data_IF_995859864225
#
_entry.id   IF_995859864225
#
_cell.length_a   1.000
_cell.length_b   1.000
_cell.length_c   1.000
_cell.angle_alpha   90.00
_cell.angle_beta   90.00
_cell.angle_gamma   90.00
#
_symmetry.space_group_name_H-M   'P 1'
#
loop_
_entity.id
_entity.type
_entity.pdbx_description
1 polymer ?
#
# COMPACT_ATOMS: atom_id res chain seq x y z
N UNK A 1 26.02 4.27 18.26
CA UNK A 1 26.33 5.68 17.53
C UNK A 1 25.43 6.76 17.69
N UNK A 2 25.58 8.09 17.64
CA UNK A 2 24.70 9.17 17.54
C UNK A 2 24.15 9.72 15.98
N UNK A 3 22.84 9.46 16.18
CA UNK A 3 22.76 9.81 14.67
C UNK A 3 22.69 11.12 14.77
N UNK A 4 23.04 11.76 13.27
CA UNK A 4 23.28 12.85 12.51
C UNK A 4 22.05 13.58 12.12
N UNK A 5 21.79 14.73 12.58
CA UNK A 5 20.50 15.62 12.08
C UNK A 5 20.81 16.41 10.77
N UNK A 6 20.26 16.27 9.66
CA UNK A 6 20.41 17.04 8.46
C UNK A 6 19.66 18.14 8.28
N UNK A 7 19.68 18.85 8.24
CA UNK A 7 18.82 20.20 7.87
C UNK A 7 19.20 21.29 7.16
N UNK A 8 19.92 21.15 5.97
CA UNK A 8 20.78 21.48 5.27
C UNK A 8 20.85 20.73 4.14
N UNK A 9 21.12 21.31 2.43
CA UNK A 9 21.10 21.03 1.47
C UNK A 9 22.53 20.39 1.56
N UNK A 10 24.05 20.89 2.07
CA UNK A 10 25.11 20.99 2.00
C UNK A 10 25.32 19.54 2.25
N UNK A 11 24.56 19.35 3.49
CA UNK A 11 25.15 18.23 4.60
C UNK A 11 24.00 17.16 4.10
N UNK A 12 22.91 17.53 3.79
CA UNK A 12 22.31 16.31 2.53
C UNK A 12 23.06 15.57 1.54
N UNK A 13 24.02 16.01 0.69
CA UNK A 13 24.88 16.15 -0.41
C UNK A 13 25.97 15.15 0.07
N UNK A 14 26.46 15.82 1.40
CA UNK A 14 27.56 14.81 1.79
C UNK A 14 27.16 13.51 2.45
N UNK A 15 26.44 13.62 3.14
CA UNK A 15 25.94 12.32 3.11
C UNK A 15 25.96 11.39 2.30
N UNK A 16 24.46 11.70 0.65
CA UNK A 16 24.88 10.99 -0.04
C UNK A 16 26.07 10.83 -1.05
N UNK A 17 27.44 11.48 -1.02
CA UNK A 17 28.12 11.00 -1.34
C UNK A 17 29.18 10.04 -0.28
N UNK A 18 28.74 10.25 1.11
CA UNK A 18 29.24 8.79 2.06
C UNK A 18 28.71 7.61 1.43
N UNK A 19 27.07 7.81 1.57
CA UNK A 19 26.43 6.18 0.89
C UNK A 19 26.44 5.74 -0.48
N UNK A 20 27.18 6.47 -1.62
CA UNK A 20 27.53 6.51 -2.51
C UNK A 20 28.12 5.23 -3.20
N UNK A 21 29.05 4.70 -1.90
CA UNK A 21 29.37 3.78 -2.16
C UNK A 21 28.81 2.01 -1.61
N UNK A 22 27.79 1.90 -1.16
CA UNK A 22 27.02 1.32 -0.37
C UNK A 22 26.49 0.29 -1.16
N UNK A 23 25.81 -1.27 -0.79
CA UNK A 23 25.20 -1.94 -1.78
C UNK A 23 23.67 -1.81 -1.31
N UNK A 24 23.76 -1.24 0.36
CA UNK A 24 22.21 -1.49 0.48
C UNK A 24 22.17 -0.22 1.72
N UNK A 25 20.83 0.50 1.76
CA UNK A 25 20.61 1.19 3.11
C UNK A 25 19.66 1.01 3.49
N UNK A 26 19.20 0.92 5.06
CA UNK A 26 18.27 0.94 5.64
C UNK A 26 17.43 2.31 5.16
N UNK A 27 16.28 2.43 5.31
CA UNK A 27 15.15 3.36 5.04
C UNK A 27 14.09 3.51 5.73
N UNK A 28 13.53 4.37 6.70
CA UNK A 28 12.37 4.42 7.57
C UNK A 28 11.56 5.78 7.03
N UNK A 29 10.08 6.23 7.19
CA UNK A 29 9.87 7.71 6.95
C UNK A 29 9.17 7.93 8.34
N UNK A 30 8.78 9.22 8.95
CA UNK A 30 7.66 9.52 9.37
C UNK A 30 6.80 10.86 8.78
N UNK A 31 5.68 10.62 8.63
CA UNK A 31 4.42 11.77 8.06
C UNK A 31 3.63 11.81 8.80
N UNK A 32 2.83 12.86 7.98
CA UNK A 32 1.55 13.38 8.55
C UNK A 32 0.43 13.15 6.95
N UNK A 33 -0.88 12.51 7.78
CA UNK A 33 -1.94 12.18 6.85
C UNK A 33 -3.17 12.81 7.59
N UNK A 34 -3.31 13.41 8.18
CA UNK A 34 -4.75 13.29 8.75
C UNK A 34 -5.60 14.59 7.99
N UNK A 35 -4.79 15.51 7.30
CA UNK A 35 -5.18 17.14 7.07
C UNK A 35 -5.39 17.18 5.73
N UNK A 36 -4.51 16.03 5.22
CA UNK A 36 -4.23 16.55 3.29
C UNK A 36 -4.49 15.28 2.78
N UNK A 37 -4.78 15.36 1.64
CA UNK A 37 -4.51 14.22 0.29
C UNK A 37 -3.57 13.31 0.49
N UNK A 38 -2.22 14.03 0.30
CA UNK A 38 -0.60 13.32 -0.08
C UNK A 38 -0.50 13.65 1.87
N UNK A 39 0.39 12.70 1.46
CA UNK A 39 0.86 12.51 3.02
C UNK A 39 2.26 13.85 3.02
N UNK A 40 2.53 14.24 4.35
CA UNK A 40 3.49 15.11 4.26
C UNK A 40 4.47 14.85 4.83
N UNK A 41 5.90 14.15 4.13
CA UNK A 41 6.98 13.83 4.80
C UNK A 41 7.23 15.11 6.14
N UNK A 42 7.90 14.35 7.13
CA UNK A 42 8.45 15.12 8.11
C UNK A 42 9.84 14.57 8.59
N UNK A 43 10.14 13.42 8.10
CA UNK A 43 11.50 13.32 8.48
C UNK A 43 11.94 11.58 7.56
N UNK A 44 13.17 11.72 7.27
CA UNK A 44 13.43 10.29 6.54
C UNK A 44 14.58 9.79 7.40
N UNK A 45 14.58 8.60 8.31
CA UNK A 45 16.14 8.23 8.27
C UNK A 45 16.75 7.20 7.53
N UNK A 46 17.94 7.03 7.60
CA UNK A 46 18.35 6.93 6.50
C UNK A 46 19.98 5.97 7.64
N UNK A 47 20.30 4.35 7.61
CA UNK A 47 21.47 3.96 7.80
C UNK A 47 22.09 3.03 6.39
N UNK A 48 23.45 3.41 6.83
CA UNK A 48 24.34 1.87 6.52
C UNK A 48 24.93 1.25 7.30
N UNK A 49 25.81 0.55 7.24
CA UNK A 49 27.35 0.18 8.30
C UNK A 49 27.74 0.66 8.81
N UNK A 50 28.07 2.27 8.72
CA UNK A 50 28.93 3.43 9.30
C UNK A 50 27.88 4.37 10.01
N UNK A 51 27.16 4.27 9.29
CA UNK A 51 26.10 6.09 9.41
C UNK A 51 25.05 5.59 9.68
N UNK A 52 24.55 6.74 10.77
CA UNK A 52 22.96 6.97 10.63
C UNK A 52 22.76 7.90 11.23
N UNK A 53 21.54 8.20 9.98
CA UNK A 53 21.50 9.96 9.56
C UNK A 53 19.93 9.77 9.61
N UNK A 54 19.37 11.16 10.16
CA UNK A 54 17.97 11.61 10.29
C UNK A 54 18.17 13.00 8.93
N UNK A 55 17.22 12.76 7.91
CA UNK A 55 16.96 14.07 7.34
C UNK A 55 15.59 14.70 7.85
N UNK A 56 15.69 15.86 7.59
CA UNK A 56 14.92 16.56 8.46
C UNK A 56 13.84 17.74 6.93
N UNK A 57 12.62 16.86 6.04
CA UNK A 57 12.70 17.62 5.08
C UNK A 57 12.21 18.87 5.00
N UNK A 58 11.30 19.08 6.46
CA UNK A 58 10.89 20.48 6.60
C UNK A 58 11.87 22.02 6.80
N UNK A 59 13.15 21.03 7.17
CA UNK A 59 14.04 22.20 7.55
C UNK A 59 15.00 22.35 5.73
N UNK A 60 15.21 21.38 5.03
CA UNK A 60 15.68 21.45 3.68
C UNK A 60 15.05 21.86 2.71
N UNK A 61 13.19 22.28 2.80
CA UNK A 61 12.24 22.36 2.18
C UNK A 61 12.73 22.02 0.68
N UNK A 62 11.37 21.92 -0.28
CA UNK A 62 11.28 21.55 -1.86
C UNK A 62 12.40 21.59 -2.34
N UNK A 63 13.00 22.47 -2.56
CA UNK A 63 14.05 22.70 -3.43
C UNK A 63 16.08 21.95 -2.64
N UNK A 64 15.71 21.69 -1.66
CA UNK A 64 16.88 21.09 -0.71
C UNK A 64 16.70 19.28 -0.64
N UNK A 65 15.89 18.62 -1.18
CA UNK A 65 15.44 17.16 -0.94
C UNK A 65 16.08 16.41 -2.37
N UNK A 66 16.58 17.43 -3.56
CA UNK A 66 17.01 16.61 -4.55
C UNK A 66 18.53 15.57 -4.49
N UNK A 67 19.50 15.87 -3.29
CA UNK A 67 20.28 14.88 -3.42
C UNK A 67 19.56 13.72 -2.56
N UNK A 68 18.50 13.42 -1.70
CA UNK A 68 18.00 12.69 -1.22
C UNK A 68 17.58 11.71 -2.36
N UNK A 69 16.44 12.34 -3.57
CA UNK A 69 15.64 11.79 -4.88
C UNK A 69 17.10 11.02 -4.92
N UNK A 70 18.23 11.76 -5.35
CA UNK A 70 19.17 11.14 -6.40
C UNK A 70 19.61 10.06 -6.15
N UNK A 71 19.71 9.72 -4.30
CA UNK A 71 20.41 8.56 -3.44
C UNK A 71 19.14 7.63 -3.53
N UNK A 72 17.53 7.95 -3.50
CA UNK A 72 16.59 6.96 -3.88
C UNK A 72 16.13 6.40 -4.69
N UNK A 73 16.88 7.19 -5.50
CA UNK A 73 16.94 6.82 -7.18
C UNK A 73 18.39 6.30 -7.67
N UNK A 74 19.27 5.94 -6.76
CA UNK A 74 19.82 5.07 -7.92
C UNK A 74 19.93 3.20 -7.86
N UNK A 75 20.29 2.99 -8.79
CA UNK A 75 19.99 2.00 -9.37
C UNK A 75 20.21 0.24 -8.54
N UNK A 76 21.76 0.82 -8.34
CA UNK A 76 22.64 0.00 -7.72
C UNK A 76 22.50 -0.18 -5.83
N UNK A 77 21.88 0.64 -5.40
CA UNK A 77 21.51 0.54 -3.84
C UNK A 77 20.39 0.23 -3.16
N UNK A 78 20.09 -0.74 -2.60
CA UNK A 78 19.20 -1.22 -2.61
C UNK A 78 18.83 -0.59 -1.57
N UNK A 79 17.15 -0.02 -1.14
CA UNK A 79 16.50 0.75 -0.28
C UNK A 79 15.84 -0.66 0.87
N UNK A 80 16.45 -0.84 2.06
CA UNK A 80 16.06 -1.75 2.86
C UNK A 80 14.90 -1.08 3.91
N UNK A 81 13.64 -1.61 3.80
CA UNK A 81 12.92 -0.87 4.64
C UNK A 81 12.14 -2.26 5.28
N UNK A 82 11.11 -1.51 6.52
CA UNK A 82 10.03 -2.70 6.92
C UNK A 82 8.39 -2.61 6.67
N UNK A 83 7.76 -3.36 5.87
CA UNK A 83 6.31 -2.73 5.13
C UNK A 83 6.15 -2.07 4.41
N UNK A 84 7.10 -1.57 3.68
CA UNK A 84 7.26 -0.59 3.21
C UNK A 84 6.59 0.35 1.99
N UNK A 85 5.20 -0.11 2.14
CA UNK A 85 3.91 0.31 1.19
C UNK A 85 3.68 1.92 1.28
N UNK A 86 4.00 2.42 2.43
CA UNK A 86 3.38 3.77 2.93
C UNK A 86 4.59 4.33 2.58
N UNK A 87 5.65 4.07 3.08
CA UNK A 87 6.91 4.86 2.93
C UNK A 87 6.98 5.06 1.35
N UNK A 88 7.12 3.81 0.52
CA UNK A 88 7.17 4.25 -1.26
C UNK A 88 5.71 4.93 -1.51
N UNK A 89 4.74 5.22 -1.45
CA UNK A 89 3.86 5.99 -1.64
C UNK A 89 4.05 7.66 -1.45
N UNK A 90 4.83 7.68 0.08
CA UNK A 90 4.97 9.00 0.03
C UNK A 90 6.14 9.28 -0.94
N UNK A 91 7.31 8.88 -1.03
CA UNK A 91 8.43 9.15 -1.89
C UNK A 91 7.36 8.95 -3.68
N UNK A 92 6.63 8.50 -4.02
CA UNK A 92 6.04 8.54 -4.94
C UNK A 92 5.23 9.72 -5.29
N UNK A 93 4.41 9.99 -4.11
CA UNK A 93 3.83 11.32 -4.03
C UNK A 93 5.47 12.55 -4.21
N UNK A 94 6.12 12.35 -3.49
CA UNK A 94 7.30 13.68 -3.90
C UNK A 94 7.66 13.26 -5.43
N UNK A 95 8.17 12.56 -6.19
CA UNK A 95 8.40 12.62 -7.03
C UNK A 95 8.00 11.87 -8.55
N UNK A 96 6.78 11.33 -7.91
CA UNK A 96 5.95 10.54 -9.28
C UNK A 96 7.08 9.37 -9.71
N UNK A 97 7.74 9.10 -8.47
CA UNK A 97 8.36 7.88 -8.80
C UNK A 97 8.74 6.86 -7.54
N UNK A 98 9.03 5.47 -7.62
CA UNK A 98 8.81 4.57 -6.38
C UNK A 98 10.69 4.18 -6.64
N UNK A 99 11.26 4.57 -5.13
CA UNK A 99 12.64 4.13 -5.19
C UNK A 99 13.03 2.60 -5.84
N UNK A 100 13.77 2.35 -6.43
CA UNK A 100 13.82 0.64 -6.75
C UNK A 100 15.72 0.69 -6.66
N UNK A 101 16.44 -0.57 -6.38
CA UNK A 101 15.51 -2.31 -5.65
C UNK A 101 15.32 -1.84 -4.85
N UNK A 102 14.66 -2.76 -3.81
CA UNK A 102 14.10 -2.37 -3.01
C UNK A 102 14.12 -3.99 -2.09
N UNK A 103 14.17 -4.05 -0.30
CA UNK A 103 14.32 -5.31 -0.10
C UNK A 103 13.10 -5.20 1.10
N UNK A 104 11.96 -4.77 1.33
CA UNK A 104 11.04 -5.10 2.72
C UNK A 104 11.02 -6.34 3.42
N UNK A 105 11.49 -6.35 4.68
CA UNK A 105 11.42 -6.85 6.13
C UNK A 105 10.73 -7.76 6.00
N UNK A 106 9.33 -7.29 6.34
CA UNK A 106 7.99 -7.71 6.83
C UNK A 106 7.81 -8.72 5.72
N UNK A 107 7.86 -8.40 4.03
CA UNK A 107 7.92 -9.45 2.81
C UNK A 107 8.92 -10.53 3.15
N UNK A 108 10.16 -10.45 3.28
CA UNK A 108 11.35 -11.09 3.41
C UNK A 108 11.13 -12.39 4.62
N UNK A 109 10.68 -11.69 5.61
CA UNK A 109 10.29 -12.68 7.02
C UNK A 109 9.08 -13.56 6.57
N UNK A 110 8.13 -13.38 5.87
CA UNK A 110 6.86 -14.00 5.43
C UNK A 110 7.74 -15.40 4.82
N UNK A 111 8.54 -15.16 3.73
CA UNK A 111 9.31 -15.70 3.06
C UNK A 111 10.00 -17.14 4.05
N UNK A 112 10.31 -16.65 5.12
CA UNK A 112 10.56 -17.73 6.08
C UNK A 112 10.35 -18.04 7.12
N UNK A 113 9.05 -18.24 7.04
CA UNK A 113 7.67 -18.57 7.84
C UNK A 113 7.46 -17.78 9.13
N UNK A 114 7.99 -16.51 9.44
CA UNK A 114 7.60 -15.51 10.65
C UNK A 114 6.17 -14.93 9.78
N UNK A 115 5.03 -14.35 10.74
CA UNK A 115 3.68 -14.01 10.23
C UNK A 115 4.06 -13.12 9.39
N UNK A 116 2.77 -12.79 8.44
CA UNK A 116 3.20 -12.53 7.10
C UNK A 116 2.84 -10.51 7.34
N UNK A 117 2.22 -10.25 8.45
CA UNK A 117 2.10 -8.82 9.15
C UNK A 117 3.22 -8.63 10.48
N UNK A 118 3.96 -9.19 10.66
CA UNK A 118 5.29 -9.21 11.56
C UNK A 118 5.36 -7.89 11.45
N UNK A 119 5.41 -7.29 12.74
CA UNK A 119 5.51 -5.80 13.19
C UNK A 119 7.19 -5.78 13.48
N UNK A 120 7.58 -4.69 13.16
CA UNK A 120 9.12 -4.03 13.09
C UNK A 120 9.74 -4.47 14.80
N UNK A 121 9.16 -4.09 15.52
CA UNK A 121 9.79 -4.47 16.98
C UNK A 121 9.74 -5.58 17.24
N UNK A 122 8.60 -6.70 16.69
CA UNK A 122 9.01 -8.01 17.02
C UNK A 122 9.28 -8.69 15.98
N UNK A 123 9.78 -8.47 15.06
CA UNK A 123 10.59 -9.05 13.85
C UNK A 123 12.27 -8.82 14.49
N UNK A 124 12.92 -7.42 15.27
CA UNK A 124 13.87 -7.05 15.68
C UNK A 124 14.24 -7.72 16.97
N UNK A 125 13.12 -8.21 17.82
CA UNK A 125 13.18 -8.76 19.14
C UNK A 125 13.34 -10.38 18.91
N UNK A 126 12.81 -10.63 17.47
CA UNK A 126 13.15 -12.34 17.37
C UNK A 126 14.71 -12.49 16.50
N UNK A 127 15.12 -11.30 15.69
CA UNK A 127 15.89 -12.19 15.15
C UNK A 127 17.34 -10.99 15.67
N UNK A 128 17.49 -10.61 17.13
CA UNK A 128 18.38 -9.80 17.73
C UNK A 128 18.56 -9.84 19.08
N UNK A 129 17.27 -10.26 19.71
CA UNK A 129 16.83 -9.88 21.01
C UNK A 129 16.60 -8.61 21.86
N UNK A 130 16.96 -7.79 20.53
CA UNK A 130 16.77 -6.27 21.37
C UNK A 130 14.96 -6.06 21.51
N UNK A 131 14.72 -5.60 22.40
CA UNK A 131 13.11 -5.10 22.73
C UNK A 131 13.33 -3.36 22.64
N UNK A 132 12.80 -3.10 21.25
CA UNK A 132 11.99 -1.84 21.17
C UNK A 132 11.44 -0.89 21.89
N UNK A 133 11.31 -0.22 22.42
CA UNK A 133 10.13 1.39 23.18
C UNK A 133 9.63 1.53 21.96
N UNK A 134 8.22 1.74 22.40
CA UNK A 134 7.19 2.15 21.59
C UNK A 134 6.48 3.37 21.99
N UNK A 135 7.32 4.05 22.92
CA UNK A 135 6.86 5.32 23.19
C UNK A 135 6.22 6.28 22.27
N UNK A 136 6.82 6.42 20.87
CA UNK A 136 6.39 7.70 19.95
C UNK A 136 6.10 7.41 18.86
N UNK A 137 5.34 6.39 18.46
CA UNK A 137 4.50 5.63 17.48
C UNK A 137 3.21 6.58 17.44
N UNK A 138 2.97 7.35 17.88
CA UNK A 138 1.71 8.51 17.80
C UNK A 138 2.42 9.74 17.75
N UNK A 139 3.52 10.49 17.63
CA UNK A 139 3.90 11.41 17.46
C UNK A 139 3.94 12.95 16.55
N UNK A 140 3.20 14.03 16.76
CA UNK A 140 3.32 15.01 16.18
C UNK A 140 4.69 15.16 15.44
N UNK A 141 5.16 14.43 14.08
CA UNK A 141 6.78 15.03 13.58
C UNK A 141 6.81 16.06 12.79
N UNK A 142 5.80 16.42 12.74
CA UNK A 142 5.73 18.01 11.89
C UNK A 142 6.06 19.26 13.10
N UNK A 143 6.43 18.58 14.41
CA UNK A 143 6.54 20.02 15.16
C UNK A 143 8.20 19.61 15.56
N UNK A 144 8.42 21.03 16.02
CA UNK A 144 10.01 21.60 16.04
C UNK A 144 10.51 22.31 17.00
N UNK A 145 11.48 22.15 17.79
CA UNK A 145 12.76 20.94 17.75
C UNK A 145 11.71 19.65 18.15
N UNK A 146 12.20 18.75 17.43
CA UNK A 146 12.51 17.39 18.33
C UNK A 146 13.03 17.30 19.29
N UNK A 147 12.56 16.39 20.29
CA UNK A 147 12.64 16.20 21.31
C UNK A 147 14.05 14.90 21.35
N UNK A 148 15.49 14.76 22.20
CA UNK A 148 16.44 14.09 22.09
C UNK A 148 15.50 12.76 21.67
N UNK A 149 14.49 11.97 22.75
CA UNK A 149 13.63 11.08 22.61
C UNK A 149 13.10 10.78 21.21
N UNK A 150 12.87 11.54 20.77
CA UNK A 150 12.14 11.52 19.14
C UNK A 150 12.82 11.08 17.96
N UNK A 151 14.39 11.82 18.38
CA UNK A 151 15.67 11.59 17.14
C UNK A 151 16.16 10.20 17.77
N UNK A 152 16.52 9.37 19.19
CA UNK A 152 16.46 8.12 19.59
C UNK A 152 15.47 7.10 18.42
N UNK A 153 14.08 7.75 18.91
CA UNK A 153 13.51 6.58 18.32
C UNK A 153 13.52 6.99 16.93
N UNK A 154 13.57 7.68 16.17
CA UNK A 154 13.68 8.07 14.73
C UNK A 154 14.97 6.50 14.17
N UNK A 155 15.93 7.27 14.81
CA UNK A 155 17.28 6.61 14.60
C UNK A 155 17.34 4.87 14.86
N UNK A 156 16.86 4.27 15.61
CA UNK A 156 16.39 3.20 16.01
C UNK A 156 15.57 2.06 15.10
N UNK A 157 14.75 2.85 14.10
CA UNK A 157 13.71 2.55 13.13
C UNK A 157 14.94 1.87 11.93
N UNK A 158 15.76 2.84 11.69
CA UNK A 158 17.19 2.21 10.99
C UNK A 158 18.06 1.51 11.56
N UNK A 159 18.79 1.92 12.16
CA UNK A 159 19.61 1.16 13.00
C UNK A 159 19.53 -0.57 13.16
N UNK A 160 18.08 -0.89 13.69
CA UNK A 160 17.86 -2.04 13.94
C UNK A 160 17.94 -3.44 12.83
N UNK A 161 17.48 -1.91 12.04
CA UNK A 161 16.52 -2.73 10.34
C UNK A 161 18.02 -3.40 9.72
N UNK A 162 19.20 -2.63 10.08
CA UNK A 162 20.50 -3.42 9.39
C UNK A 162 20.85 -5.00 9.52
N UNK A 163 20.65 -5.71 11.31
CA UNK A 163 20.76 -6.80 11.58
C UNK A 163 19.62 -7.52 11.49
N UNK A 164 18.75 -7.00 11.23
CA UNK A 164 17.40 -7.65 10.61
C UNK A 164 18.08 -7.78 9.15
N UNK A 165 17.99 -6.88 8.03
CA UNK A 165 18.27 -7.14 7.10
C UNK A 165 19.38 -8.85 6.81
N UNK A 166 20.36 -8.35 7.26
CA UNK A 166 21.43 -8.77 6.96
C UNK A 166 21.58 -10.56 7.35
N UNK A 167 20.31 -10.67 8.40
CA UNK A 167 20.31 -12.00 8.82
C UNK A 167 19.33 -12.89 7.66
N UNK A 168 17.96 -11.98 7.37
CA UNK A 168 17.16 -12.52 6.74
C UNK A 168 17.90 -12.34 5.00
N UNK A 169 18.25 -11.70 4.59
CA UNK A 169 19.08 -12.02 3.53
C UNK A 169 19.46 -13.49 3.29
N UNK A 170 20.81 -13.19 4.45
CA UNK A 170 21.85 -14.88 4.29
C UNK A 170 20.52 -15.70 4.75
N UNK A 171 19.64 -15.76 5.17
CA UNK A 171 18.73 -17.40 5.70
C UNK A 171 18.30 -17.43 4.46
N UNK A 172 17.79 -16.18 3.40
CA UNK A 172 17.04 -16.11 2.06
C UNK A 172 17.66 -16.98 1.39
N UNK A 173 19.43 -16.06 1.36
CA UNK A 173 20.21 -17.08 0.53
C UNK A 173 20.48 -18.32 0.44
N UNK A 174 20.53 -18.57 1.95
CA UNK A 174 21.07 -20.16 2.75
C UNK A 174 19.53 -21.39 2.02
N UNK A 175 18.30 -20.88 2.34
CA UNK A 175 17.45 -21.51 1.41
C UNK A 175 17.02 -21.54 -0.40
N UNK A 176 17.63 -21.09 -0.57
CA UNK A 176 17.69 -21.05 -2.01
C UNK A 176 16.38 -19.85 -2.86
N UNK A 177 16.05 -18.75 -1.61
CA UNK A 177 14.72 -18.31 -1.54
C UNK A 177 14.86 -16.77 -2.24
N UNK A 178 16.14 -16.20 -2.49
CA UNK A 178 16.19 -14.63 -2.73
C UNK A 178 14.75 -14.56 -3.89
N UNK A 179 15.19 -15.33 -5.39
CA UNK A 179 14.58 -14.68 -6.22
C UNK A 179 12.91 -15.65 -5.97
N UNK A 180 12.59 -16.11 -5.06
CA UNK A 180 11.36 -16.19 -5.02
C UNK A 180 10.54 -15.04 -4.15
N UNK A 181 11.21 -13.81 -3.64
CA UNK A 181 10.68 -13.00 -3.05
C UNK A 181 11.06 -12.25 -3.80
N UNK A 182 11.63 -11.98 -4.55
CA UNK A 182 12.14 -10.62 -5.86
C UNK A 182 10.66 -10.55 -6.43
N UNK A 183 10.32 -11.45 -6.95
CA UNK A 183 8.82 -10.92 -7.06
C UNK A 183 8.09 -10.53 -6.70
N UNK A 184 8.00 -10.72 -5.46
CA UNK A 184 7.14 -9.66 -4.32
C UNK A 184 7.92 -8.18 -4.13
N UNK A 185 8.81 -7.87 -4.39
CA UNK A 185 9.97 -6.39 -4.64
C UNK A 185 9.63 -5.59 -5.74
N UNK A 186 9.67 -6.65 -6.77
CA UNK A 186 9.85 -5.97 -8.20
C UNK A 186 7.71 -5.45 -8.12
N UNK A 187 6.85 -6.44 -7.34
CA UNK A 187 5.58 -5.59 -7.65
C UNK A 187 5.49 -4.66 -6.60
N UNK A 188 5.90 -4.84 -5.05
CA UNK A 188 5.94 -3.34 -4.45
C UNK A 188 6.16 -2.20 -5.17
N UNK A 189 7.59 -2.44 -6.18
CA UNK A 189 8.02 -0.92 -6.86
C UNK A 189 7.57 -0.90 -7.99
N UNK A 190 6.03 -1.13 -8.43
CA UNK A 190 5.59 -0.33 -9.78
C UNK A 190 4.62 0.41 -9.50
N UNK A 191 5.57 1.49 -9.73
CA UNK A 191 4.38 3.16 -9.73
C UNK A 191 2.77 2.84 -10.16
N UNK A 192 1.98 2.15 -10.89
CA UNK A 192 0.66 1.83 -10.50
C UNK A 192 0.35 1.44 -9.28
N UNK A 193 0.73 1.25 -8.57
CA UNK A 193 0.06 0.93 -6.72
C UNK A 193 -0.16 1.79 -6.38
N UNK A 194 0.60 2.92 -6.96
CA UNK A 194 0.92 4.07 -5.56
C UNK A 194 -0.16 5.34 -6.51
N UNK A 195 -0.23 5.25 -8.02
CA UNK A 195 -1.33 6.52 -8.46
C UNK A 195 -2.61 6.26 -8.03
N UNK A 196 -2.97 7.55 -7.70
CA UNK A 196 -4.53 7.91 -7.50
C UNK A 196 -5.15 8.28 -8.36
N UNK A 197 -5.47 7.42 -9.89
CA UNK A 197 -5.87 8.07 -10.77
C UNK A 197 -7.41 8.10 -10.53
N UNK A 198 -7.88 9.70 -10.91
CA UNK A 198 -9.58 9.43 -10.43
C UNK A 198 -10.47 8.57 -11.96
N UNK A 199 -9.83 7.80 -12.62
CA UNK A 199 -10.72 7.66 -13.48
C UNK A 199 -11.09 6.32 -12.51
N UNK A 200 -10.17 5.68 -12.17
CA UNK A 200 -10.22 4.27 -11.16
C UNK A 200 -10.51 4.68 -9.80
N UNK A 201 -10.68 5.97 -9.19
CA UNK A 201 -11.71 6.07 -7.95
C UNK A 201 -12.42 5.71 -7.03
N UNK A 202 -13.97 4.89 -8.28
CA UNK A 202 -14.36 4.40 -7.74
C UNK A 202 -14.13 2.44 -7.12
N UNK A 203 -13.05 1.93 -7.49
CA UNK A 203 -12.74 0.96 -7.40
C UNK A 203 -12.50 0.63 -5.76
N UNK A 204 -12.07 2.08 -5.21
CA UNK A 204 -12.47 1.87 -3.65
C UNK A 204 -13.78 1.83 -2.92
N UNK A 205 -14.45 2.14 -3.85
CA UNK A 205 -15.82 2.14 -3.02
C UNK A 205 -16.76 0.94 -2.99
N UNK A 206 -17.21 0.42 -1.83
CA UNK A 206 -17.32 -0.84 -2.03
C UNK A 206 -19.13 -1.00 -2.05
N UNK A 207 -19.73 -1.67 -1.99
CA UNK A 207 -20.92 -1.83 -2.38
C UNK A 207 -21.78 -1.57 -3.77
N UNK A 208 -20.42 -0.86 -4.52
CA UNK A 208 -21.30 -0.70 -6.17
C UNK A 208 -22.43 -1.21 -6.44
N UNK A 209 -21.80 -3.06 -6.37
CA UNK A 209 -22.38 -3.92 -7.41
C UNK A 209 -24.28 -3.95 -6.70
N UNK A 210 -24.50 -2.96 -5.89
CA UNK A 210 -25.82 -3.49 -5.75
C UNK A 210 -26.99 -2.19 -6.07
N UNK A 211 -26.23 -1.49 -6.60
CA UNK A 211 -26.81 -0.26 -7.81
C UNK A 211 -27.21 -0.89 -8.97
N UNK A 212 -28.08 -0.08 -9.72
CA UNK A 212 -28.59 -0.17 -10.91
C UNK A 212 -27.18 0.08 -11.82
N UNK A 213 -27.37 -0.20 -13.19
CA UNK A 213 -26.03 0.03 -13.66
C UNK A 213 -26.03 1.88 -14.07
N UNK A 214 -27.43 2.19 -14.40
CA UNK A 214 -27.42 3.88 -14.48
C UNK A 214 -26.51 4.66 -13.14
N UNK A 215 -26.71 3.86 -12.09
CA UNK A 215 -26.71 4.80 -10.70
C UNK A 215 -25.13 4.35 -10.71
N UNK A 216 -24.95 2.90 -10.89
CA UNK A 216 -23.12 2.95 -10.91
C UNK A 216 -22.57 3.67 -12.05
N UNK A 217 -22.86 3.98 -12.94
CA UNK A 217 -21.66 5.15 -13.72
C UNK A 217 -21.67 6.31 -13.18
N UNK A 218 -23.48 6.73 -12.46
CA UNK A 218 -23.02 8.32 -11.78
C UNK A 218 -22.22 7.86 -10.29
N UNK A 219 -22.23 7.07 -9.68
CA UNK A 219 -21.20 6.86 -8.77
C UNK A 219 -19.68 7.10 -9.01
N UNK A 220 -19.37 6.21 -10.40
CA UNK A 220 -18.38 6.78 -10.95
C UNK A 220 -17.80 7.77 -11.17
N UNK A 221 -18.56 8.83 -11.95
CA UNK A 221 -17.95 9.96 -12.07
C UNK A 221 -18.30 10.97 -10.96
N UNK A 222 -18.95 10.83 -10.31
CA UNK A 222 -19.30 11.53 -8.90
C UNK A 222 -17.73 10.81 -7.73
N UNK A 223 -17.15 9.94 -7.71
CA UNK A 223 -16.12 9.09 -7.47
C UNK A 223 -14.79 10.15 -7.97
N UNK A 224 -14.60 9.91 -9.60
CA UNK A 224 -13.52 10.64 -10.41
C UNK A 224 -14.12 12.44 -10.01
N UNK A 225 -14.98 13.02 -10.19
CA UNK A 225 -14.70 14.50 -9.86
C UNK A 225 -14.59 14.41 -8.10
N UNK A 226 -14.61 13.50 -7.09
CA UNK A 226 -14.69 13.74 -5.88
C UNK A 226 -12.53 13.37 -6.10
N UNK A 227 -12.20 12.40 -6.19
CA UNK A 227 -10.94 12.35 -6.83
C UNK A 227 -10.11 13.56 -6.61
N UNK A 228 -10.58 14.28 -7.57
CA UNK A 228 -9.57 15.47 -8.69
C UNK A 228 -10.19 16.78 -7.91
N UNK A 229 -10.65 17.07 -7.11
CA UNK A 229 -11.60 17.84 -6.20
C UNK A 229 -10.42 17.72 -5.11
N UNK A 230 -9.92 16.09 -4.58
CA UNK A 230 -9.41 15.95 -3.44
C UNK A 230 -7.97 16.89 -3.53
N UNK A 231 -7.42 16.15 -4.74
CA UNK A 231 -5.98 15.89 -5.33
C UNK A 231 -5.78 17.48 -5.05
N UNK A 232 -6.91 18.63 -6.09
CA UNK A 232 -6.72 19.95 -6.02
C UNK A 232 -6.06 20.35 -5.51
N UNK A 233 -7.10 20.38 -4.36
CA UNK A 233 -6.95 21.47 -2.83
C UNK A 233 -6.24 20.27 -1.71
N UNK A 234 -5.45 19.83 -2.30
CA UNK A 234 -4.61 18.77 -1.27
C UNK A 234 -5.81 18.19 0.10
N UNK A 235 -6.82 18.11 -0.09
CA UNK A 235 -7.77 17.71 1.17
C UNK A 235 -8.16 16.17 1.35
N UNK A 236 -8.56 15.59 2.27
CA UNK A 236 -8.71 14.61 2.72
C UNK A 236 -10.31 14.37 1.36
N UNK A 237 -10.31 12.83 1.04
CA UNK A 237 -11.28 13.03 0.16
C UNK A 237 -12.85 12.86 0.83
N UNK A 238 -12.85 12.34 2.24
CA UNK A 238 -14.07 12.37 3.09
C UNK A 238 -13.86 14.13 3.19
N UNK A 239 -13.23 15.00 3.35
CA UNK A 239 -13.72 16.21 3.68
C UNK A 239 -14.55 16.71 2.32
N UNK A 240 -14.23 16.80 1.16
CA UNK A 240 -14.75 17.03 0.20
C UNK A 240 -16.11 16.46 -0.49
N UNK A 241 -16.58 15.17 0.22
CA UNK A 241 -17.90 14.48 0.17
C UNK A 241 -17.55 13.16 0.53
N UNK A 242 -17.95 12.39 1.69
CA UNK A 242 -18.12 10.85 2.11
C UNK A 242 -18.91 9.86 1.45
N UNK A 243 -18.22 9.20 1.64
CA UNK A 243 -18.42 7.54 0.40
C UNK A 243 -20.28 7.60 0.98
N UNK A 244 -20.70 8.04 1.97
CA UNK A 244 -22.61 7.65 2.21
C UNK A 244 -22.92 8.74 1.50
N UNK A 245 -22.92 10.01 1.20
CA UNK A 245 -23.00 11.04 0.56
C UNK A 245 -23.75 10.60 -1.03
N UNK A 246 -22.13 10.26 -1.66
CA UNK A 246 -21.70 9.19 -3.07
C UNK A 246 -22.67 8.75 -3.61
N UNK A 247 -22.86 7.70 -2.62
CA UNK A 247 -24.17 6.69 -2.77
C UNK A 247 -25.52 7.23 -2.49
N UNK A 248 -26.01 8.20 -2.14
CA UNK A 248 -26.86 8.88 -2.22
C UNK A 248 -27.19 9.63 -3.29
N UNK A 249 -26.61 10.35 -3.80
CA UNK A 249 -26.48 11.07 -4.76
C UNK A 249 -26.61 10.17 -6.25
N UNK A 250 -25.62 9.40 -6.15
CA UNK A 250 -25.64 7.97 -7.44
C UNK A 250 -27.80 7.27 -7.19
N UNK A 251 -28.38 7.32 -5.89
CA UNK A 251 -29.57 6.79 -5.94
C UNK A 251 -30.43 7.41 -6.10
N UNK A 252 -31.08 8.66 -6.00
CA UNK A 252 -31.35 9.60 -5.92
C UNK A 252 -31.44 10.48 -7.20
N UNK A 253 -29.93 10.12 -7.97
CA UNK A 253 -29.98 11.32 -9.41
C UNK A 253 -30.47 12.36 -9.50
N UNK A 254 -30.29 13.35 -8.43
CA UNK A 254 -30.56 14.80 -8.72
C UNK A 254 -30.43 15.42 -9.55
N UNK A 255 -31.44 16.41 -10.18
CA UNK A 255 -31.14 17.02 -11.39
C UNK A 255 -31.50 19.00 -11.29
N UNK A 256 -31.53 19.21 -9.98
CA UNK A 256 -31.90 20.41 -9.58
C UNK A 256 -31.08 20.53 -8.05
N UNK A 257 -30.75 21.87 -7.72
CA UNK A 257 -30.62 22.64 -6.84
C UNK A 257 -31.67 22.20 -5.38
N UNK A 258 -32.89 21.82 -5.60
CA UNK A 258 -33.83 21.88 -4.53
C UNK A 258 -33.65 20.00 -4.76
N UNK A 259 -33.46 19.37 -5.58
CA UNK A 259 -33.44 17.85 -5.20
C UNK A 259 -31.66 17.61 -4.81
N UNK A 260 -30.87 18.13 -4.82
CA UNK A 260 -30.02 18.57 -3.36
C UNK A 260 -29.68 18.55 -2.27
N UNK A 261 -30.33 19.40 -2.32
CA UNK A 261 -31.44 19.39 -0.83
C UNK A 261 -31.51 18.42 0.01
N UNK A 262 -32.35 17.68 -0.63
CA UNK A 262 -33.23 16.35 0.21
C UNK A 262 -32.15 15.15 0.14
N UNK A 263 -30.73 14.82 -0.18
CA UNK A 263 -29.89 14.31 -0.35
C UNK A 263 -29.44 13.78 1.44
N UNK A 264 -29.37 12.72 1.86
CA UNK A 264 -29.17 12.64 3.46
C UNK A 264 -27.74 12.82 3.12
N UNK A 265 -27.60 13.41 4.01
CA UNK A 265 -25.80 13.65 4.25
C UNK A 265 -25.00 14.42 3.92
N UNK A 266 -25.71 15.24 2.62
CA UNK A 266 -24.95 16.75 2.05
C UNK A 266 -25.49 17.89 2.83
N UNK A 267 -24.17 18.33 3.07
CA UNK A 267 -24.21 19.38 4.36
C UNK A 267 -24.64 20.66 3.25
N UNK A 268 -25.68 21.82 4.01
CA UNK A 268 -25.63 22.97 3.21
C UNK A 268 -24.22 23.75 2.62
N UNK A 269 -22.85 23.65 4.06
CA UNK A 269 -21.40 24.12 3.07
C UNK A 269 -21.42 23.17 1.61
N UNK A 270 -21.64 21.84 2.17
CA UNK A 270 -20.94 21.55 1.00
C UNK A 270 -21.79 21.41 -0.73
N UNK A 271 -23.50 21.71 0.03
CA UNK A 271 -24.32 21.61 -1.77
C UNK A 271 -23.83 23.26 -2.23
N UNK A 272 -23.15 24.00 -1.27
CA UNK A 272 -23.18 25.67 -1.76
C UNK A 272 -22.00 25.53 -2.58
N UNK A 273 -20.53 25.02 -1.85
CA UNK A 273 -19.80 24.60 -3.05
C UNK A 273 -19.26 23.90 -4.37
N UNK A 274 -20.05 22.66 -3.87
CA UNK A 274 -19.99 21.90 -4.98
C UNK A 274 -21.01 21.40 -5.35
N UNK A 275 -22.48 21.91 -5.52
CA UNK A 275 -23.74 21.44 -5.88
C UNK A 275 -23.71 21.48 -7.66
N UNK A 276 -23.17 22.33 -8.12
CA UNK A 276 -23.26 22.91 -9.21
C UNK A 276 -22.69 21.81 -10.05
N UNK A 277 -21.18 21.55 -9.56
CA UNK A 277 -20.06 20.38 -10.14
C UNK A 277 -20.68 19.67 -9.90
N UNK A 278 -21.48 19.13 -8.73
CA UNK A 278 -22.10 17.28 -8.61
C UNK A 278 -23.16 17.29 -9.74
N UNK A 279 -24.27 17.90 -9.76
CA UNK A 279 -25.08 18.42 -11.26
C UNK A 279 -24.77 18.36 -12.27
N UNK A 280 -23.63 18.70 -12.70
CA UNK A 280 -23.16 18.76 -13.66
C UNK A 280 -22.28 17.25 -13.98
N UNK A 281 -21.44 16.89 -13.30
CA UNK A 281 -20.92 15.08 -12.84
C UNK A 281 -22.14 14.39 -13.19
N UNK A 282 -23.49 14.45 -12.77
CA UNK A 282 -24.19 13.33 -12.66
C UNK A 282 -25.31 14.12 -14.27
N UNK A 283 -25.50 14.96 -14.94
CA UNK A 283 -26.32 15.12 -15.71
C UNK A 283 -25.22 14.58 -17.10
N UNK A 284 -23.79 14.48 -17.07
CA UNK A 284 -22.96 13.98 -17.82
C UNK A 284 -22.81 12.48 -18.10
N UNK A 285 -22.93 12.10 -16.46
CA UNK A 285 -23.26 10.63 -16.83
C UNK A 285 -24.07 9.40 -17.37
N UNK A 286 -25.25 10.29 -17.23
CA UNK A 286 -26.82 9.98 -17.81
C UNK A 286 -26.61 9.72 -18.90
N UNK A 287 -25.77 10.73 -19.57
CA UNK A 287 -25.91 10.68 -21.07
C UNK A 287 -25.02 9.68 -22.07
N UNK A 288 -24.11 8.93 -20.96
CA UNK A 288 -23.32 7.75 -21.36
C UNK A 288 -24.08 6.55 -21.51
N UNK A 289 -23.32 5.90 -22.25
CA UNK A 289 -24.11 4.25 -21.96
C UNK A 289 -23.21 3.79 -21.01
N UNK A 290 -24.42 3.25 -20.05
CA UNK A 290 -24.46 2.57 -18.87
C UNK A 290 -23.72 1.43 -19.02
N UNK A 291 -22.48 0.97 -18.02
CA UNK A 291 -21.55 -0.14 -18.30
C UNK A 291 -21.46 -0.70 -17.02
N UNK A 292 -22.10 -1.59 -16.68
CA UNK A 292 -21.80 -2.52 -15.61
C UNK A 292 -20.24 -1.95 -14.86
N UNK A 293 -19.98 -1.55 -13.74
CA UNK A 293 -17.98 -1.38 -13.51
C UNK A 293 -18.33 -2.30 -12.22
N UNK A 294 -19.18 -2.89 -11.46
CA UNK A 294 -19.00 -3.44 -10.26
C UNK A 294 -19.85 -4.71 -11.02
N UNK A 295 -19.26 -6.00 -11.19
CA UNK A 295 -19.78 -7.40 -11.39
C UNK A 295 -20.77 -7.46 -10.01
N UNK A 296 -22.28 -8.01 -9.73
CA UNK A 296 -22.60 -8.40 -8.61
C UNK A 296 -21.86 -9.55 -7.87
N UNK A 297 -21.35 -9.65 -7.67
CA UNK A 297 -20.56 -10.81 -6.57
C UNK A 297 -21.46 -11.62 -5.40
N UNK A 298 -22.13 -12.59 -5.95
CA UNK A 298 -22.84 -13.34 -5.04
C UNK A 298 -21.93 -14.44 -4.07
N UNK A 299 -22.57 -14.43 -3.18
CA UNK A 299 -22.32 -14.75 -1.86
C UNK A 299 -21.78 -16.48 -2.78
N UNK A 300 -20.55 -17.21 -2.35
CA UNK A 300 -20.16 -18.55 -2.30
C UNK A 300 -20.92 -19.59 -2.46
N UNK A 301 -21.62 -20.41 -3.19
CA UNK A 301 -22.46 -21.49 -2.68
C UNK A 301 -21.71 -22.23 -1.60
N UNK A 302 -22.57 -23.13 -1.21
CA UNK A 302 -22.31 -24.38 0.09
C UNK A 302 -20.69 -25.34 -0.57
N UNK A 303 -21.49 -25.03 -1.87
CA UNK A 303 -19.91 -26.20 -2.64
C UNK A 303 -18.62 -25.51 -2.69
N UNK A 304 -18.92 -24.40 -3.04
CA UNK A 304 -17.64 -23.45 -3.31
C UNK A 304 -16.91 -22.98 -1.92
N UNK A 305 -17.99 -22.78 -1.22
CA UNK A 305 -17.08 -22.89 0.69
C UNK A 305 -16.79 -24.00 1.03
N UNK A 306 -17.15 -25.40 0.82
CA UNK A 306 -16.42 -26.26 1.29
C UNK A 306 -14.73 -26.12 0.27
N UNK A 307 -15.14 -26.05 -0.90
CA UNK A 307 -13.61 -26.37 -1.93
C UNK A 307 -12.83 -25.08 -1.62
N UNK A 308 -13.16 -24.03 -1.26
CA UNK A 308 -12.27 -22.79 -0.55
C UNK A 308 -11.95 -23.28 0.85
N UNK A 309 -12.51 -24.13 1.34
CA UNK A 309 -11.70 -24.50 2.81
C UNK A 309 -11.18 -25.51 2.60
N UNK A 310 -11.00 -26.28 1.60
CA UNK A 310 -9.97 -27.37 1.54
C UNK A 310 -8.95 -26.95 0.67
N UNK A 311 -8.88 -26.21 -0.13
CA UNK A 311 -8.12 -25.19 -0.56
C UNK A 311 -7.19 -24.63 0.54
N UNK A 312 -8.13 -24.01 1.31
CA UNK A 312 -6.82 -23.34 2.05
C UNK A 312 -5.99 -24.20 3.26
N UNK A 313 -6.78 -25.49 3.54
CA UNK A 313 -6.12 -26.69 4.27
C UNK A 313 -4.70 -27.08 3.87
N UNK A 314 -5.08 -27.00 2.35
CA UNK A 314 -3.58 -27.84 1.49
C UNK A 314 -2.78 -26.97 1.79
N UNK A 315 -3.07 -25.81 1.44
CA UNK A 315 -1.97 -24.17 1.66
C UNK A 315 -1.39 -24.11 2.75
N UNK A 316 -1.79 -24.57 3.74
CA UNK A 316 -1.48 -24.17 5.50
C UNK A 316 -0.72 -25.37 5.24
N UNK A 317 -0.93 -26.70 4.65
CA UNK A 317 -0.10 -27.64 4.91
C UNK A 317 1.36 -27.56 4.28
N UNK A 318 1.28 -26.69 2.59
CA UNK A 318 2.32 -27.02 2.07
C UNK A 318 3.04 -25.79 2.65
N UNK A 319 2.50 -24.73 2.84
CA UNK A 319 3.10 -23.34 3.73
C UNK A 319 4.03 -24.48 4.92
N UNK A 320 3.64 -24.98 5.49
CA UNK A 320 4.27 -25.26 6.98
C UNK A 320 5.27 -26.18 6.43
N UNK A 321 4.87 -27.21 5.51
CA UNK A 321 6.20 -28.00 4.78
C UNK A 321 7.29 -27.43 3.75
N UNK A 322 6.82 -26.03 3.41
CA UNK A 322 7.99 -25.18 3.27
C UNK A 322 8.24 -24.07 3.95
N UNK A 323 8.20 -24.14 5.04
CA UNK A 323 8.45 -23.53 6.00
C UNK A 323 8.45 -21.94 5.33
N UNK A 324 6.75 -21.24 5.44
CA UNK A 324 6.56 -20.37 4.76
C UNK A 324 5.24 -19.50 5.44
N UNK A 325 5.27 -18.47 5.30
CA UNK A 325 3.89 -18.17 6.05
C UNK A 325 2.73 -17.86 4.55
N UNK A 326 1.41 -18.42 5.29
CA UNK A 326 0.44 -19.20 4.43
C UNK A 326 -0.04 -17.89 3.33
N UNK A 327 -0.17 -16.93 3.68
CA UNK A 327 -0.27 -16.01 2.76
C UNK A 327 0.05 -15.74 1.63
N UNK A 328 1.71 -16.33 1.89
CA UNK A 328 3.21 -16.26 1.20
C UNK A 328 2.68 -17.16 -0.22
N UNK A 329 2.05 -18.35 -0.35
CA UNK A 329 1.51 -19.30 -0.56
C UNK A 329 0.27 -18.60 -1.59
N UNK A 330 -0.91 -18.51 -0.95
CA UNK A 330 -1.56 -17.77 -1.65
C UNK A 330 -3.03 -17.31 -0.65
N UNK A 331 -3.65 -15.96 -0.59
CA UNK A 331 -4.61 -15.43 0.47
C UNK A 331 -5.52 -16.03 -0.02
N UNK A 332 -6.65 -16.26 1.28
CA UNK A 332 -7.75 -16.01 0.89
C UNK A 332 -9.02 -15.58 -0.21
N UNK A 333 -8.76 -14.39 -0.62
CA UNK A 333 -9.06 -13.98 -1.48
C UNK A 333 -9.06 -14.19 -3.07
N UNK A 334 -7.44 -14.77 -3.27
CA UNK A 334 -7.42 -15.71 -4.52
C UNK A 334 -7.45 -17.30 -4.34
N UNK A 335 -8.11 -17.59 -3.51
CA UNK A 335 -9.13 -18.62 -3.31
C UNK A 335 -10.01 -18.39 -3.32
N UNK A 336 -10.69 -17.22 -2.90
CA UNK A 336 -12.16 -17.08 -3.53
C UNK A 336 -12.28 -16.67 -5.12
N UNK A 337 -11.73 -16.05 -5.59
CA UNK A 337 -11.29 -16.03 -7.33
C UNK A 337 -10.87 -17.52 -8.09
N UNK A 338 -10.47 -17.86 -7.39
CA UNK A 338 -9.95 -19.52 -7.95
C UNK A 338 -11.24 -19.91 -7.99
N UNK A 339 -12.29 -20.39 -6.75
CA UNK A 339 -13.36 -21.19 -6.84
C UNK A 339 -14.33 -20.54 -7.46
N UNK A 340 -14.59 -19.17 -7.47
CA UNK A 340 -15.22 -18.54 -8.92
C UNK A 340 -14.57 -19.00 -10.38
N UNK A 341 -13.95 -19.44 -10.68
CA UNK A 341 -13.12 -19.71 -11.97
C UNK A 341 -12.49 -18.22 -12.57
N UNK A 342 -11.93 -17.36 -11.70
CA UNK A 342 -11.11 -16.61 -12.14
C UNK A 342 -9.16 -17.27 -11.94
N UNK A 343 -8.79 -16.89 -12.46
CA UNK A 343 -7.63 -17.41 -12.51
C UNK A 343 -6.76 -16.03 -11.64
N UNK A 344 -6.55 -16.64 -10.75
CA UNK A 344 -5.37 -15.53 -9.61
C UNK A 344 -3.77 -16.20 -10.39
N UNK A 345 -3.24 -14.57 -11.19
CA UNK A 345 -1.96 -14.74 -11.92
C UNK A 345 -1.10 -15.49 -10.62
N UNK A 346 -1.12 -14.83 -9.49
CA UNK A 346 0.14 -15.24 -8.50
C UNK A 346 0.31 -16.61 -8.67
N UNK A 347 -0.77 -17.48 -8.32
CA UNK A 347 -0.08 -18.45 -8.15
C UNK A 347 0.24 -19.69 -9.23
N UNK A 348 0.16 -19.01 -10.39
CA UNK A 348 0.68 -19.64 -11.89
C UNK A 348 1.59 -18.83 -12.19
N UNK A 349 2.19 -18.62 -11.31
CA UNK A 349 3.42 -17.80 -12.10
C UNK A 349 5.00 -18.05 -11.43
N UNK A 350 6.50 -17.58 -11.51
CA UNK A 350 7.58 -18.21 -10.93
C UNK A 350 7.38 -19.72 -10.24
N UNK A 351 8.14 -19.43 -9.12
CA UNK A 351 7.96 -20.67 -8.28
C UNK A 351 6.77 -21.02 -7.79
N UNK A 352 5.38 -20.31 -7.30
CA UNK A 352 4.62 -20.87 -7.17
C UNK A 352 3.92 -21.77 -8.32
N UNK A 353 3.91 -21.39 -9.71
CA UNK A 353 2.95 -22.76 -10.70
C UNK A 353 4.18 -24.00 -10.44
N UNK A 354 5.34 -23.66 -10.16
CA UNK A 354 6.26 -25.03 -9.63
C UNK A 354 6.18 -25.95 -8.61
N UNK A 355 5.57 -25.52 -7.34
CA UNK A 355 5.88 -25.98 -6.40
C UNK A 355 3.97 -25.81 -5.53
N UNK A 356 3.45 -24.75 -5.75
CA UNK A 356 1.83 -24.76 -5.76
C UNK A 356 0.91 -25.13 -6.47
N UNK A 357 0.90 -24.97 -7.76
CA UNK A 357 0.42 -25.39 -8.74
C UNK A 357 -0.10 -26.92 -9.23
N UNK A 358 0.68 -28.06 -8.84
CA UNK A 358 0.94 -29.52 -8.94
C UNK A 358 0.56 -29.85 -7.16
N UNK A 359 0.36 -29.48 -6.63
CA UNK A 359 0.35 -29.92 -5.30
C UNK A 359 -1.23 -29.31 -4.99
N UNK A 360 -2.17 -28.56 -5.77
CA UNK A 360 -3.61 -28.59 -5.55
C UNK A 360 -4.50 -28.85 -6.62
N UNK A 361 -3.66 -29.46 -7.77
CA UNK A 361 -3.78 -29.98 -9.29
C UNK A 361 -5.38 -30.87 -9.08
N UNK A 362 -5.45 -31.92 -8.42
CA UNK A 362 -6.38 -32.69 -8.08
C UNK A 362 -7.54 -31.57 -7.26
N UNK A 363 -7.67 -30.91 -6.69
CA UNK A 363 -8.72 -29.65 -6.66
C UNK A 363 -8.94 -28.77 -7.31
N UNK A 364 -8.07 -28.48 -7.90
CA UNK A 364 -8.16 -27.23 -9.20
C UNK A 364 -9.07 -28.17 -10.33
N UNK A 365 -8.80 -29.32 -10.65
CA UNK A 365 -9.78 -30.40 -11.91
C UNK A 365 -10.88 -30.23 -11.10
N UNK A 366 -11.42 -30.39 -10.35
CA UNK A 366 -12.49 -30.51 -9.61
C UNK A 366 -12.95 -29.34 -9.94
N UNK A 367 -12.68 -28.29 -9.93
CA UNK A 367 -13.34 -26.59 -10.03
C UNK A 367 -13.53 -26.29 -11.46
N UNK A 368 -12.89 -26.53 -12.15
CA UNK A 368 -13.01 -26.88 -13.39
C UNK A 368 -14.05 -27.40 -14.61
N UNK A 369 -14.30 -28.43 -14.13
CA UNK A 369 -15.61 -29.39 -13.99
C UNK A 369 -17.02 -28.77 -13.47
N UNK A 370 -17.53 -27.96 -12.67
CA UNK A 370 -18.48 -27.23 -12.60
C UNK A 370 -18.73 -26.16 -12.76
N UNK A 371 -19.37 -25.52 -14.49
CA UNK A 371 -19.74 -24.96 -14.92
C UNK A 371 -20.14 -23.67 -13.86
N UNK A 372 -19.60 -22.32 -14.43
CA UNK A 372 -20.05 -21.15 -13.80
C UNK A 372 -21.56 -20.82 -13.67
N UNK A 373 -22.33 -20.85 -12.86
CA UNK A 373 -23.71 -20.74 -13.06
C UNK A 373 -23.87 -19.28 -13.02
N UNK A 374 -24.04 -18.67 -14.76
CA UNK A 374 -24.47 -17.28 -14.74
C UNK A 374 -25.79 -16.67 -13.99
#
# INVERSE_FOLDING_TARGET
>A
MSAELITTPAALSDLGRTLAGSEWIAVDTEFLRERTYSARLCLVQVASHDVVAIIDPLALRDDGLAPLVALLDEARLCKVLHAARQDLEVFHDLEQRVPAPVFDTQIAAAYLGYDDQIGYAALVAALTGVTLDKAHTRTDWSARPLSAAQLQYAADDVHYLRPVYEALHEQLAQRGRLAWVEEDFQRLTQASLYRNDPAEAWRRLRGGGDLAPASQQVLCALAEWREREAQARNLPRAWVLRDDVLFELARHLPETAQGLASIRGLEDSARRRHGESILASIANARQAEAVERWPRLLPLTPAQNALAKQLMSQIRELAQQLALAPAVVATRRDVEKLVRGAEPTQLFHGWRAELVSPALATLLTATRAQPASI
#
